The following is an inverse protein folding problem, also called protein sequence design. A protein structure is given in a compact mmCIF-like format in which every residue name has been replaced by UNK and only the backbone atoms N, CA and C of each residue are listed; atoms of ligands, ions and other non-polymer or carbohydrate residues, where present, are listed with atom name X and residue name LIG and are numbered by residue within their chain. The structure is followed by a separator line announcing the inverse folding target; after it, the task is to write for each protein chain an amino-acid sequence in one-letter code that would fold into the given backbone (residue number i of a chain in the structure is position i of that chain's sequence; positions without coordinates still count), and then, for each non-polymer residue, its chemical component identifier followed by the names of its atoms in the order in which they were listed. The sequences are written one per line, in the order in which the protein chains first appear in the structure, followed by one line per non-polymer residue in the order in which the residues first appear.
data_IF_609803895756
#
_entry.id   IF_609803895756
#
_cell.length_a   1.000
_cell.length_b   1.000
_cell.length_c   1.000
_cell.angle_alpha   90.00
_cell.angle_beta   90.00
_cell.angle_gamma   90.00
#
_symmetry.space_group_name_H-M   'P 1'
#
loop_
_entity.id
_entity.type
_entity.pdbx_description
1 polymer ?
#
# COMPACT_ATOMS: atom_id res chain seq x y z
N UNK A 1 -3.28 -8.68 -15.62
CA UNK A 1 -2.06 -8.90 -15.26
C UNK A 1 -1.35 -8.06 -15.98
N UNK A 2 -0.88 -8.39 -17.02
CA UNK A 2 -0.23 -7.57 -18.00
C UNK A 2 -0.16 -5.60 -17.70
N UNK A 3 -1.62 -5.42 -18.10
CA UNK A 3 -2.24 -4.11 -17.98
C UNK A 3 -1.96 -3.52 -16.86
N UNK A 4 -2.25 -4.53 -15.95
CA UNK A 4 -2.20 -3.59 -14.58
C UNK A 4 -0.74 -3.67 -14.21
N UNK A 5 0.02 -4.60 -14.51
CA UNK A 5 1.43 -4.39 -14.47
C UNK A 5 1.91 -3.22 -14.60
N UNK A 6 1.78 -2.89 -15.73
CA UNK A 6 2.29 -1.41 -16.80
C UNK A 6 1.14 -0.65 -15.99
N UNK A 7 0.54 -0.33 -15.66
CA UNK A 7 -0.39 0.44 -14.62
C UNK A 7 -0.03 0.97 -13.80
N UNK A 8 0.20 -0.21 -12.60
CA UNK A 8 1.42 -0.14 -11.40
C UNK A 8 2.41 0.09 -11.26
N UNK A 9 3.45 -0.02 -12.12
CA UNK A 9 4.74 0.47 -12.78
C UNK A 9 4.73 1.76 -13.13
N UNK A 10 3.77 1.76 -13.24
CA UNK A 10 3.89 3.84 -14.49
C UNK A 10 3.13 4.91 -13.11
N UNK A 11 2.43 4.24 -11.98
CA UNK A 11 2.05 5.04 -10.55
C UNK A 11 3.42 4.71 -10.00
N UNK A 12 3.94 4.08 -9.62
CA UNK A 12 4.79 3.80 -8.82
C UNK A 12 6.28 4.62 -9.42
N UNK A 13 6.61 4.82 -10.55
CA UNK A 13 7.41 5.73 -11.49
C UNK A 13 6.97 6.93 -11.19
N UNK A 14 5.75 7.23 -11.23
CA UNK A 14 4.93 8.97 -10.88
C UNK A 14 5.29 9.34 -9.46
N UNK A 15 5.23 8.05 -8.61
CA UNK A 15 5.43 8.78 -6.90
C UNK A 15 6.70 8.25 -6.62
N UNK A 16 7.84 8.13 -7.69
CA UNK A 16 9.37 7.87 -7.28
C UNK A 16 9.68 9.67 -7.20
N UNK A 17 9.25 10.77 -7.84
CA UNK A 17 9.82 12.08 -7.46
C UNK A 17 9.14 12.74 -6.47
N UNK A 18 8.24 12.12 -5.61
CA UNK A 18 7.54 12.23 -4.81
C UNK A 18 8.35 12.52 -3.61
N UNK A 19 8.86 10.89 -3.50
CA UNK A 19 10.17 10.92 -2.35
C UNK A 19 11.02 12.01 -2.00
N UNK A 20 11.34 12.89 -2.82
CA UNK A 20 12.14 13.84 -2.49
C UNK A 20 11.54 15.40 -2.15
N UNK A 21 10.03 15.47 -1.92
CA UNK A 21 9.51 16.41 -1.49
C UNK A 21 9.99 16.95 0.05
N UNK A 22 9.73 18.17 0.52
CA UNK A 22 10.19 18.73 1.60
C UNK A 22 8.34 18.46 2.62
N UNK A 23 8.48 18.83 3.85
CA UNK A 23 7.11 18.91 4.47
C UNK A 23 6.22 19.42 4.12
N UNK A 24 7.26 20.83 3.75
CA UNK A 24 6.25 22.39 3.10
C UNK A 24 5.39 21.68 1.73
N UNK A 25 5.93 21.24 1.20
CA UNK A 25 5.26 20.57 -0.34
C UNK A 25 4.19 19.27 0.22
N UNK A 26 4.31 18.59 0.78
CA UNK A 26 3.30 17.63 1.69
C UNK A 26 2.16 18.26 2.09
N UNK A 27 2.33 19.43 2.88
CA UNK A 27 1.43 20.61 3.32
C UNK A 27 0.84 20.91 2.32
N UNK A 28 1.22 21.86 1.05
CA UNK A 28 0.98 22.44 0.21
C UNK A 28 -0.04 21.15 -0.53
N UNK A 29 0.37 19.90 -0.99
CA UNK A 29 -0.21 19.05 -1.21
C UNK A 29 -1.26 18.50 -1.01
N UNK A 30 -1.17 18.61 0.73
CA UNK A 30 -2.65 18.19 2.02
C UNK A 30 -3.52 19.26 1.10
N UNK A 31 -3.51 20.56 1.32
CA UNK A 31 -4.30 22.06 0.96
C UNK A 31 -4.94 21.47 -0.70
N UNK A 32 -4.02 21.21 -1.22
CA UNK A 32 -4.69 21.67 -2.50
C UNK A 32 -5.78 20.13 -2.84
N UNK A 33 -5.36 18.89 -2.58
CA UNK A 33 -5.62 17.58 -2.93
C UNK A 33 -6.85 17.31 -1.96
N UNK A 34 -7.90 17.67 -2.18
CA UNK A 34 -9.17 17.90 -1.16
C UNK A 34 -10.05 16.62 -2.05
N UNK A 35 -9.61 16.46 -3.25
CA UNK A 35 -10.30 15.61 -4.44
C UNK A 35 -10.47 13.90 -4.41
N UNK A 36 -10.87 13.76 -3.38
CA UNK A 36 -11.16 12.30 -3.58
C UNK A 36 -10.36 10.86 -3.48
N UNK A 37 -9.07 11.39 -2.69
CA UNK A 37 -8.30 9.86 -2.41
C UNK A 37 -9.00 8.62 -1.92
N UNK A 38 -10.24 8.43 -1.16
CA UNK A 38 -10.61 7.97 -0.69
C UNK A 38 -11.11 6.82 -2.07
N UNK A 39 -11.81 7.68 -3.08
CA UNK A 39 -11.95 6.83 -4.34
C UNK A 39 -10.45 6.03 -4.96
N UNK A 40 -9.90 6.61 -4.57
CA UNK A 40 -8.48 5.81 -5.41
C UNK A 40 -8.01 4.84 -4.47
N UNK A 41 -8.39 4.83 -3.15
CA UNK A 41 -8.25 3.67 -2.11
C UNK A 41 -9.12 2.51 -2.56
N UNK A 42 -10.76 2.92 -3.10
CA UNK A 42 -11.37 2.40 -3.08
C UNK A 42 -10.84 1.08 -4.59
N UNK A 43 -10.59 2.12 -5.69
CA UNK A 43 -10.02 1.48 -6.95
C UNK A 43 -8.99 0.92 -6.62
N UNK A 44 -7.84 0.77 -5.73
CA UNK A 44 -6.64 -0.09 -5.46
C UNK A 44 -7.11 -1.63 -5.05
N UNK A 45 -8.15 -1.05 -3.96
CA UNK A 45 -8.83 -1.90 -3.00
C UNK A 45 -9.65 -2.69 -4.10
N UNK A 46 -10.47 -2.62 -5.08
CA UNK A 46 -10.99 -3.05 -6.35
C UNK A 46 -10.24 -3.76 -7.08
N UNK A 47 -9.02 -2.84 -7.25
CA UNK A 47 -7.93 -3.92 -8.16
C UNK A 47 -7.22 -4.94 -7.72
N UNK A 48 -6.99 -4.71 -6.79
CA UNK A 48 -6.39 -6.01 -5.21
C UNK A 48 -7.25 -7.26 -5.44
N UNK A 49 -8.85 -6.96 -5.17
CA UNK A 49 -9.72 -7.78 -4.77
C UNK A 49 -9.69 -8.80 -6.80
N UNK A 50 -9.50 -7.77 -7.26
CA UNK A 50 -9.90 -8.15 -9.11
C UNK A 50 -8.74 -9.17 -9.35
N UNK A 51 -7.34 -8.93 -8.80
CA UNK A 51 -5.95 -9.40 -8.55
C UNK A 51 -6.54 -10.79 -8.11
N UNK A 52 -6.79 -11.00 -6.72
CA UNK A 52 -7.02 -11.65 -6.20
C UNK A 52 -8.13 -13.24 -6.20
N UNK A 53 -9.25 -12.49 -7.04
CA UNK A 53 -9.97 -12.59 -8.15
C UNK A 53 -9.75 -13.86 -8.83
N UNK A 54 -8.99 -13.51 -9.95
CA UNK A 54 -8.03 -13.94 -10.70
C UNK A 54 -6.97 -14.98 -10.72
N UNK A 55 -6.14 -14.76 -9.29
CA UNK A 55 -5.53 -15.49 -9.36
C UNK A 55 -5.99 -16.69 -8.56
N UNK A 56 -7.06 -16.97 -8.02
CA UNK A 56 -8.25 -17.60 -7.28
C UNK A 56 -9.15 -18.64 -8.35
N UNK A 57 -8.97 -18.20 -9.99
CA UNK A 57 -9.54 -18.62 -10.45
C UNK A 57 -8.50 -19.03 -11.74
N UNK A 58 -7.38 -18.56 -11.49
CA UNK A 58 -6.43 -19.62 -12.31
C UNK A 58 -5.98 -20.71 -11.22
N UNK A 59 -6.07 -21.16 -9.99
CA UNK A 59 -5.73 -21.82 -9.35
C UNK A 59 -7.10 -23.07 -9.25
N UNK A 60 -7.91 -22.91 -9.63
CA UNK A 60 -9.18 -23.34 -9.74
C UNK A 60 -8.70 -24.40 -11.32
N UNK A 61 -7.92 -23.75 -12.28
CA UNK A 61 -7.77 -24.33 -13.67
C UNK A 61 -6.39 -25.35 -13.52
N UNK A 62 -6.15 -26.16 -12.75
CA UNK A 62 -5.23 -27.10 -12.85
C UNK A 62 -4.69 -27.37 -14.35
N UNK A 63 -5.61 -27.47 -15.19
CA UNK A 63 -5.56 -27.71 -16.78
C UNK A 63 -4.87 -26.59 -18.07
N UNK A 64 -4.69 -25.32 -17.47
CA UNK A 64 -4.42 -24.06 -18.16
C UNK A 64 -3.28 -23.54 -17.94
N UNK A 65 -2.85 -24.25 -16.42
CA UNK A 65 -1.45 -23.36 -16.39
C UNK A 65 -0.26 -23.40 -17.49
N UNK A 66 -0.32 -22.63 -18.54
CA UNK A 66 0.72 -22.97 -19.02
C UNK A 66 2.41 -22.52 -18.37
N UNK A 67 3.44 -23.48 -18.91
CA UNK A 67 4.40 -23.51 -18.32
C UNK A 67 5.33 -22.27 -18.04
N UNK A 68 4.58 -21.13 -18.48
CA UNK A 68 5.52 -19.81 -17.99
C UNK A 68 4.95 -18.49 -17.58
N UNK A 69 3.93 -19.12 -16.70
CA UNK A 69 2.74 -17.50 -16.37
C UNK A 69 3.20 -17.63 -15.10
N UNK A 70 4.15 -18.41 -14.19
CA UNK A 70 5.15 -18.37 -12.33
C UNK A 70 5.38 -17.51 -12.73
N UNK A 71 6.57 -16.72 -13.31
CA UNK A 71 7.41 -15.42 -12.64
C UNK A 71 6.66 -14.59 -12.98
N UNK A 72 5.30 -14.57 -14.43
CA UNK A 72 4.97 -13.44 -14.34
C UNK A 72 3.40 -13.22 -13.50
N UNK A 73 3.02 -14.18 -12.33
CA UNK A 73 2.43 -14.34 -11.39
C UNK A 73 2.97 -13.48 -9.91
N UNK A 74 4.51 -14.10 -10.00
CA UNK A 74 4.97 -13.42 -8.80
C UNK A 74 5.59 -12.22 -9.12
N UNK A 75 5.55 -11.69 -10.11
CA UNK A 75 5.65 -10.52 -10.54
C UNK A 75 4.98 -9.23 -10.34
N UNK A 76 3.49 -9.72 -10.40
CA UNK A 76 2.13 -9.12 -10.66
C UNK A 76 1.64 -9.17 -9.14
N UNK A 77 2.21 -10.00 -8.03
CA UNK A 77 2.03 -10.00 -6.69
C UNK A 77 3.31 -9.13 -5.90
N UNK A 78 4.38 -9.17 -6.53
CA UNK A 78 5.27 -8.30 -5.68
C UNK A 78 5.09 -6.67 -5.52
N UNK A 79 4.19 -6.26 -7.35
CA UNK A 79 3.87 -5.45 -7.95
C UNK A 79 2.51 -4.59 -6.75
N UNK A 80 1.23 -5.32 -7.01
CA UNK A 80 0.50 -5.27 -5.96
C UNK A 80 0.55 -5.35 -4.59
N UNK A 81 1.43 -6.24 -4.00
CA UNK A 81 2.05 -5.76 -2.45
C UNK A 81 2.49 -4.45 -2.36
N UNK A 82 3.74 -4.24 -3.17
CA UNK A 82 4.17 -2.36 -3.29
C UNK A 82 3.28 -1.26 -3.50
N UNK A 83 2.94 -1.67 -4.70
CA UNK A 83 1.78 -0.36 -5.32
C UNK A 83 0.73 -0.53 -4.03
N UNK A 84 0.11 -1.18 -3.09
CA UNK A 84 -0.56 -1.26 -2.23
C UNK A 84 -0.19 -0.42 -0.94
N UNK A 85 0.97 -0.53 -0.53
CA UNK A 85 1.82 -0.33 0.39
C UNK A 85 1.76 1.09 0.16
N UNK A 86 2.67 1.79 -0.80
CA UNK A 86 3.02 2.96 -1.42
C UNK A 86 1.20 3.77 -0.85
N UNK A 87 0.59 3.31 -1.61
CA UNK A 87 -0.90 4.22 -1.21
C UNK A 87 -1.35 4.32 -0.25
N UNK A 88 -0.98 3.17 0.39
CA UNK A 88 -1.52 3.58 2.35
C UNK A 88 -0.27 4.41 2.64
N UNK A 89 1.14 4.52 1.98
CA UNK A 89 1.98 5.83 3.10
C UNK A 89 1.87 7.21 2.38
N UNK A 90 1.38 7.25 1.01
CA UNK A 90 0.17 8.42 0.46
C UNK A 90 -1.01 8.77 1.61
N UNK A 91 -1.47 8.09 1.94
CA UNK A 91 -2.99 7.99 2.59
C UNK A 91 -1.83 8.93 4.07
N UNK A 92 -1.47 7.60 4.48
CA UNK A 92 -0.98 8.18 6.10
C UNK A 92 -0.01 9.58 6.08
N UNK A 93 0.77 10.03 4.92
CA UNK A 93 1.36 11.09 4.86
C UNK A 93 0.36 12.27 5.02
N UNK A 94 -1.04 12.19 4.47
CA UNK A 94 -2.09 13.01 3.76
C UNK A 94 -3.28 13.45 5.54
N UNK A 95 -3.33 12.00 5.81
CA UNK A 95 -3.71 11.86 7.48
C UNK A 95 -2.80 12.93 8.26
N UNK A 96 -1.50 12.81 8.26
CA UNK A 96 -0.68 13.64 8.94
C UNK A 96 -0.51 15.13 8.45
N UNK A 97 -0.36 15.38 7.59
CA UNK A 97 -0.28 16.70 6.93
C UNK A 97 -1.89 17.26 6.79
N UNK A 98 -2.80 16.98 6.82
CA UNK A 98 -4.32 17.24 6.23
C UNK A 98 -4.59 18.74 7.79
N UNK A 99 -4.71 20.11 7.13
CA UNK A 99 -4.70 21.10 8.30
C UNK A 99 -5.48 21.43 9.21
N UNK A 100 -5.42 21.39 10.76
CA UNK A 100 -6.66 21.47 11.47
C UNK A 100 -6.43 22.91 12.25
N UNK A 101 -7.23 23.49 13.33
CA UNK A 101 -7.49 24.81 13.30
C UNK A 101 -5.96 25.52 13.74
N UNK A 102 -5.45 25.06 14.40
CA UNK A 102 -4.09 25.34 14.87
C UNK A 102 -2.58 24.71 14.56
N UNK A 103 -2.61 23.78 12.71
CA UNK A 103 -1.42 23.39 12.72
C UNK A 103 -1.73 22.09 11.77
N UNK A 104 -1.18 20.94 11.45
CA UNK A 104 -0.77 19.57 11.18
C UNK A 104 -1.90 19.07 11.99
N UNK A 105 -2.54 17.85 11.24
CA UNK A 105 -3.17 16.87 11.83
C UNK A 105 -2.12 16.00 12.94
N UNK A 106 -1.49 15.41 12.27
CA UNK A 106 -0.62 15.01 13.31
C UNK A 106 -0.87 13.02 13.59
N UNK A 107 -0.66 12.56 14.70
CA UNK A 107 -1.09 11.52 15.21
C UNK A 107 -0.51 10.32 14.89
N UNK A 108 0.78 10.59 14.13
CA UNK A 108 1.74 9.69 14.10
C UNK A 108 2.90 10.29 15.00
N UNK A 109 4.04 9.70 15.74
CA UNK A 109 4.78 9.70 16.32
C UNK A 109 6.34 9.16 15.57
N UNK A 110 6.99 10.05 15.04
CA UNK A 110 8.45 9.45 14.22
C UNK A 110 9.90 9.56 15.13
N UNK A 111 10.29 8.31 15.25
CA UNK A 111 11.79 8.95 16.39
C UNK A 111 12.53 9.71 15.88
N UNK A 112 13.22 11.23 16.90
CA UNK A 112 14.15 12.08 15.82
C UNK A 112 13.67 12.39 15.30
N UNK A 113 12.49 12.60 14.67
CA UNK A 113 11.76 13.44 13.45
C UNK A 113 10.38 14.06 13.62
N UNK A 114 10.58 15.45 13.65
CA UNK A 114 9.67 16.50 14.00
C UNK A 114 8.71 16.72 12.65
N UNK A 115 9.39 16.94 11.53
CA UNK A 115 8.78 16.79 10.36
C UNK A 115 9.02 15.79 9.53
N UNK A 116 8.18 14.74 9.07
CA UNK A 116 8.51 13.18 8.84
C UNK A 116 8.38 13.59 7.22
N UNK A 117 9.34 12.99 6.02
CA UNK A 117 8.99 13.13 5.14
C UNK A 117 8.22 12.23 4.38
N UNK A 118 8.55 11.81 2.81
CA UNK A 118 7.52 10.76 2.19
C UNK A 118 8.19 8.96 2.73
N UNK A 119 9.34 9.31 3.09
CA UNK A 119 10.33 8.28 3.46
C UNK A 119 9.88 7.46 4.95
N UNK A 120 9.42 8.58 5.83
CA UNK A 120 8.91 7.82 6.79
C UNK A 120 7.80 6.97 6.80
N UNK A 121 6.54 7.95 5.84
CA UNK A 121 5.54 6.83 5.44
C UNK A 121 5.65 5.88 4.92
N UNK A 122 6.46 6.10 3.70
CA UNK A 122 6.75 4.95 3.21
C UNK A 122 7.29 3.49 4.07
N UNK A 123 8.10 3.61 5.30
CA UNK A 123 8.64 3.17 6.28
C UNK A 123 7.78 2.05 7.11
N UNK A 124 6.68 3.38 7.42
CA UNK A 124 5.80 2.78 8.18
C UNK A 124 4.96 2.02 7.81
N UNK A 125 4.01 2.41 6.67
CA UNK A 125 3.32 1.48 5.80
C UNK A 125 3.63 0.14 5.28
N UNK A 126 5.20 -0.08 4.69
CA UNK A 126 5.76 -1.01 4.85
C UNK A 126 6.01 -1.83 5.77
N UNK A 127 6.49 -1.28 6.89
CA UNK A 127 6.54 -2.66 8.00
C UNK A 127 4.79 -2.86 8.58
N UNK A 128 4.09 -2.37 8.41
CA UNK A 128 2.39 -2.96 8.70
C UNK A 128 2.06 -4.08 7.58
N UNK A 129 2.60 -3.92 6.22
CA UNK A 129 2.46 -4.49 5.07
C UNK A 129 3.21 -6.06 5.25
N UNK A 130 4.83 -5.74 5.47
CA UNK A 130 5.44 -7.06 5.69
C UNK A 130 5.18 -7.85 7.07
N UNK A 131 4.67 -6.49 8.10
CA UNK A 131 4.90 -7.55 9.52
C UNK A 131 3.34 -7.32 10.60
N UNK A 132 2.22 -6.64 9.77
CA UNK A 132 1.54 -6.34 10.31
C UNK A 132 1.38 -5.93 11.77
N UNK A 133 2.76 -5.41 12.30
CA UNK A 133 2.81 -3.64 13.35
C UNK A 133 3.30 -2.98 13.34
N UNK A 134 3.43 -2.23 14.12
CA UNK A 134 4.33 -0.47 13.72
C UNK A 134 5.86 -1.56 14.39
N UNK A 135 7.11 -0.97 14.07
CA UNK A 135 8.45 -0.91 14.39
C UNK A 135 8.53 -0.30 16.16
N UNK A 136 8.72 1.24 15.81
CA UNK A 136 8.76 2.34 16.16
C UNK A 136 8.58 3.86 15.87
N UNK A 137 7.22 3.56 15.26
CA UNK A 137 5.94 4.77 14.88
C UNK A 137 5.25 4.66 15.89
N UNK A 138 4.86 5.14 16.63
CA UNK A 138 3.52 5.10 17.72
C UNK A 138 2.07 6.21 16.92
N UNK A 139 1.53 5.17 17.13
CA UNK A 139 -0.25 5.39 17.01
C UNK A 139 -0.82 6.69 17.69
N UNK A 140 -0.47 7.76 17.89
CA UNK A 140 -1.09 8.48 19.19
C UNK A 140 -1.96 9.13 18.94
N UNK A 141 -3.18 9.15 18.07
CA UNK A 141 -4.39 9.39 17.66
C UNK A 141 -5.43 8.24 17.21
N UNK A 142 -6.69 8.27 17.89
CA UNK A 142 -7.57 7.37 17.45
C UNK A 142 -8.31 7.45 15.78
N UNK A 143 -8.29 8.14 15.41
CA UNK A 143 -8.53 8.53 13.90
C UNK A 143 -7.51 7.55 13.03
N UNK A 144 -6.23 7.42 13.26
CA UNK A 144 -5.28 6.09 12.94
C UNK A 144 -5.55 4.88 12.88
N UNK A 145 -5.73 4.71 13.86
CA UNK A 145 -6.21 3.57 14.81
C UNK A 145 -6.45 2.55 13.20
N UNK A 146 -8.25 3.33 13.28
CA UNK A 146 -8.94 2.04 12.03
C UNK A 146 -8.15 2.16 10.55
N UNK A 147 -7.44 3.14 10.04
CA UNK A 147 -6.96 2.64 8.95
C UNK A 147 -5.57 1.54 8.91
N UNK A 148 -5.08 2.24 10.51
CA UNK A 148 -3.91 1.20 10.59
C UNK A 148 -4.67 -0.02 10.58
N UNK A 149 -5.64 -0.73 11.50
CA UNK A 149 -6.30 -1.76 11.42
C UNK A 149 -6.92 -2.43 10.12
N UNK A 150 -7.31 -1.83 9.67
CA UNK A 150 -7.34 -2.16 7.96
C UNK A 150 -6.28 -2.70 7.14
N UNK A 151 -5.46 -1.91 7.11
CA UNK A 151 -4.12 -2.12 6.48
C UNK A 151 -3.51 -3.18 6.95
N UNK A 152 -3.31 -3.24 8.38
CA UNK A 152 -2.82 -4.65 8.80
C UNK A 152 -3.50 -5.67 8.55
N UNK A 153 -5.29 -5.89 8.67
CA UNK A 153 -5.57 -7.32 8.22
C UNK A 153 -5.91 -7.52 6.49
N UNK A 154 -5.89 -6.43 5.46
CA UNK A 154 -5.52 -6.44 4.32
C UNK A 154 -4.25 -7.05 4.26
N UNK A 155 -3.00 -6.76 5.00
CA UNK A 155 -1.97 -7.14 4.30
C UNK A 155 -1.60 -9.00 5.14
N UNK A 156 -2.74 -9.07 6.10
CA UNK A 156 -2.62 -10.37 6.62
C UNK A 156 -3.33 -11.24 5.77
N UNK A 157 -4.54 -10.93 4.86
CA UNK A 157 -5.17 -11.73 4.11
C UNK A 157 -4.45 -11.72 2.66
N UNK A 158 -3.43 -10.37 2.10
CA UNK A 158 -2.76 -10.56 0.70
C UNK A 158 -1.63 -11.93 1.09
N UNK A 159 -0.50 -11.85 2.46
CA UNK A 159 0.22 -12.73 2.68
C UNK A 159 -0.01 -13.94 2.62
N UNK A 160 -1.33 -14.27 3.21
CA UNK A 160 -1.63 -15.43 3.53
C UNK A 160 -2.07 -16.12 2.04
N UNK A 161 -2.44 -15.25 1.13
CA UNK A 161 -2.81 -15.94 -0.42
C UNK A 161 -1.57 -16.13 -0.93
N UNK A 162 -0.43 -15.14 -0.57
CA UNK A 162 0.52 -15.40 -1.46
C UNK A 162 1.34 -16.73 -0.79
N UNK A 163 1.69 -17.04 0.44
CA UNK A 163 1.81 -18.16 0.61
C UNK A 163 1.16 -19.81 0.15
N UNK A 164 -0.63 -19.92 0.23
CA UNK A 164 -1.27 -20.33 0.15
C UNK A 164 -0.75 -20.81 -1.91
N UNK A 165 -0.75 -19.39 -2.15
CA UNK A 165 -0.55 -20.03 -3.73
C UNK A 165 1.08 -20.37 -3.97
N UNK A 166 2.18 -20.02 -2.87
CA UNK A 166 3.39 -20.82 -3.10
C UNK A 166 3.62 -22.30 -2.88
N UNK A 167 2.98 -22.72 -1.71
CA UNK A 167 2.26 -24.28 -1.55
C UNK A 167 1.85 -24.95 -2.49
N UNK A 168 1.01 -24.23 -3.32
CA UNK A 168 0.22 -25.13 -4.59
C UNK A 168 0.76 -25.11 -5.67
N UNK A 169 2.16 -24.05 -6.05
CA UNK A 169 2.82 -23.84 -7.23
C UNK A 169 4.30 -24.68 -6.62
N UNK A 170 3.72 -25.33 -5.77
CA UNK A 170 5.75 -26.15 -5.22
C UNK A 170 5.80 -27.05 -4.66
N UNK A 171 4.65 -27.58 -4.39
CA UNK A 171 4.00 -28.76 -3.73
C UNK A 171 2.96 -29.81 -5.00
N UNK A 172 2.64 -29.18 -5.63
CA UNK A 172 1.82 -29.58 -6.76
C UNK A 172 3.26 -30.38 -8.19
#
# INVERSE_FOLDING_TARGET
MIGFDIGAMAFLAICVPMLRHEASDMRAAARRNDANRFLLLLITLAVSLVVLAAVASELMDQSAAAPGSVPLVIGTLVLCWTFSNTIYALHYAHLFYVSRDSGDAGGLTFPETVEPDYWDFVYFSFCLGMTFQTSDVEVTQGRLRRPVTLHCLAAFVFNLGVIAFTINVLGG
#
